data_IF_326069063721
#
_entry.id   IF_326069063721
#
_cell.length_a   1.000
_cell.length_b   1.000
_cell.length_c   1.000
_cell.angle_alpha   90.00
_cell.angle_beta   90.00
_cell.angle_gamma   90.00
#
_symmetry.space_group_name_H-M   'P 1'
#
loop_
_entity.id
_entity.type
_entity.pdbx_description
1 polymer ?
#
# COMPACT_ATOMS: atom_id res chain seq x y z
N UNK A 1 15.85 4.55 -2.25
CA UNK A 1 15.19 4.65 -0.80
C UNK A 1 13.70 5.93 -0.47
N UNK A 2 12.37 5.49 -0.78
CA UNK A 2 11.28 6.31 -0.24
C UNK A 2 11.41 6.16 1.39
N UNK A 3 11.22 7.04 2.16
CA UNK A 3 11.42 7.47 3.67
C UNK A 3 10.09 8.58 4.18
N UNK A 4 8.60 7.74 4.52
CA UNK A 4 7.89 9.10 5.11
C UNK A 4 7.65 8.99 6.33
N UNK A 5 8.59 9.35 7.39
CA UNK A 5 8.97 9.76 8.81
C UNK A 5 7.35 10.51 9.48
N UNK A 6 6.57 10.72 8.60
CA UNK A 6 5.23 11.37 9.27
C UNK A 6 3.99 10.25 9.30
N UNK A 7 3.16 10.26 10.20
CA UNK A 7 2.31 9.53 9.77
C UNK A 7 1.16 9.72 9.22
N UNK A 8 0.97 9.01 8.41
CA UNK A 8 0.09 9.97 6.45
C UNK A 8 -0.91 8.33 6.52
N UNK A 9 -1.50 9.02 5.70
CA UNK A 9 -2.60 8.39 5.00
C UNK A 9 -1.89 7.27 4.06
N UNK A 10 -1.69 5.61 3.77
CA UNK A 10 -1.04 4.50 3.38
C UNK A 10 -2.19 3.59 2.46
N UNK A 11 -2.49 3.95 1.33
CA UNK A 11 -3.79 3.11 0.87
C UNK A 11 -3.19 1.95 -0.11
N UNK A 12 -3.14 0.54 0.17
CA UNK A 12 -2.86 -0.06 -0.80
C UNK A 12 -3.85 -1.07 -1.47
N UNK A 13 -3.76 -1.61 -2.33
CA UNK A 13 -4.90 -2.04 -3.77
C UNK A 13 -3.92 -3.41 -3.87
N UNK A 14 -4.30 -4.31 -4.53
CA UNK A 14 -4.17 -5.89 -4.89
C UNK A 14 -3.80 -5.29 -6.12
N UNK A 15 -2.50 -5.67 -6.94
CA UNK A 15 -2.49 -5.35 -8.59
C UNK A 15 -2.46 -6.36 -9.29
N UNK A 16 -4.00 -6.60 -10.10
CA UNK A 16 -4.75 -7.18 -10.80
C UNK A 16 -3.86 -7.65 -12.29
N UNK A 17 -3.16 -6.55 -12.07
CA UNK A 17 -2.19 -7.20 -13.25
C UNK A 17 -1.23 -7.81 -13.35
N UNK A 18 -0.84 -8.50 -12.23
CA UNK A 18 0.23 -9.43 -11.52
C UNK A 18 -0.84 -10.93 -11.92
N UNK A 19 -1.56 -11.13 -12.04
CA UNK A 19 -2.32 -12.25 -12.03
C UNK A 19 -1.73 -12.84 -13.55
N UNK A 20 -1.88 -12.03 -14.52
CA UNK A 20 -1.62 -11.98 -16.32
C UNK A 20 -0.35 -11.85 -16.39
N UNK A 21 0.83 -11.17 -15.75
CA UNK A 21 2.05 -11.32 -15.79
C UNK A 21 2.85 -11.08 -14.47
N UNK A 22 3.34 -11.85 -14.28
CA UNK A 22 3.87 -11.80 -12.86
C UNK A 22 5.45 -11.00 -13.12
N UNK A 23 5.57 -10.29 -14.20
CA UNK A 23 6.55 -9.17 -13.73
C UNK A 23 6.05 -7.87 -12.91
N UNK A 24 4.98 -7.74 -12.78
CA UNK A 24 4.35 -6.60 -12.90
C UNK A 24 3.87 -7.02 -11.00
N UNK A 25 4.62 -5.98 -10.50
CA UNK A 25 4.39 -6.27 -8.63
C UNK A 25 3.03 -6.22 -8.53
N UNK A 26 2.83 -6.79 -7.56
CA UNK A 26 1.64 -7.57 -6.95
C UNK A 26 0.87 -6.30 -6.11
N UNK A 27 1.72 -5.36 -5.50
CA UNK A 27 0.75 -3.94 -4.47
C UNK A 27 1.06 -3.17 -5.60
N UNK A 28 0.02 -2.36 -5.28
CA UNK A 28 0.12 -0.91 -5.39
C UNK A 28 -0.29 -0.08 -4.05
N UNK A 29 0.62 0.66 -4.02
CA UNK A 29 0.55 1.81 -2.43
C UNK A 29 0.40 3.24 -2.75
N UNK A 30 -0.60 3.50 -2.74
CA UNK A 30 -0.53 4.70 -2.77
C UNK A 30 -0.69 6.11 -1.21
N UNK A 31 0.39 6.80 -0.89
CA UNK A 31 1.03 8.02 -0.20
C UNK A 31 1.07 9.17 -0.17
N UNK A 32 0.64 10.62 0.03
CA UNK A 32 1.22 11.26 -0.34
C UNK A 32 0.87 11.87 -1.67
N UNK A 33 -0.02 11.51 -2.13
CA UNK A 33 -0.39 12.10 -3.88
C UNK A 33 0.53 10.97 -4.92
N UNK A 34 1.44 9.77 -4.04
CA UNK A 34 2.16 9.15 -5.13
C UNK A 34 1.80 7.65 -5.37
N UNK A 35 2.05 7.49 -6.02
CA UNK A 35 2.19 5.79 -6.49
C UNK A 35 3.21 5.19 -7.00
N UNK A 36 2.74 4.26 -5.91
CA UNK A 36 4.42 3.19 -5.88
C UNK A 36 3.97 1.53 -6.23
N UNK A 37 5.08 0.99 -6.95
CA UNK A 37 4.84 -0.34 -6.82
C UNK A 37 5.55 -1.05 -6.25
N UNK A 38 4.87 -2.63 -5.43
CA UNK A 38 6.23 -3.49 -4.69
C UNK A 38 5.48 -4.78 -4.80
N UNK A 39 6.66 -5.42 -4.55
CA UNK A 39 6.44 -7.05 -4.81
C UNK A 39 6.23 -7.29 -2.90
N UNK A 40 6.79 -7.45 -2.24
CA UNK A 40 6.27 -7.38 -0.84
C UNK A 40 5.96 -6.21 -0.09
N UNK A 41 4.92 -6.46 1.43
CA UNK A 41 4.43 -5.39 1.78
C UNK A 41 4.84 -5.93 3.78
N UNK A 42 5.34 -5.79 4.64
CA UNK A 42 5.68 -5.80 5.77
C UNK A 42 5.18 -5.20 6.81
N UNK A 43 4.47 -4.79 7.78
CA UNK A 43 4.00 -4.38 8.71
C UNK A 43 4.31 -4.79 10.04
N UNK A 44 4.65 -3.76 10.77
CA UNK A 44 5.15 -3.64 12.09
C UNK A 44 3.90 -4.08 13.12
N UNK A 45 4.38 -4.82 14.26
CA UNK A 45 3.48 -4.98 15.45
C UNK A 45 2.55 -4.26 16.13
N UNK A 46 1.64 -3.86 16.02
CA UNK A 46 0.75 -2.89 16.65
C UNK A 46 0.10 -2.20 15.85
N UNK A 47 0.34 -2.14 14.43
CA UNK A 47 -0.02 -1.68 13.40
C UNK A 47 -1.22 -1.91 12.69
N UNK A 48 -2.55 -1.11 12.90
CA UNK A 48 -3.69 -1.09 12.90
C UNK A 48 -3.71 -0.97 11.38
N UNK A 49 -4.94 -1.79 10.51
CA UNK A 49 -5.96 -0.99 9.59
C UNK A 49 -7.50 -0.95 9.28
N UNK A 50 -7.63 -0.30 7.99
CA UNK A 50 -9.46 0.05 8.07
C UNK A 50 -9.81 -0.38 6.44
N UNK A 51 -10.17 -1.05 6.67
CA UNK A 51 -10.76 -1.28 4.78
C UNK A 51 -10.93 0.19 3.85
N UNK A 52 -10.96 0.89 3.30
CA UNK A 52 -11.34 1.79 2.69
C UNK A 52 -12.49 1.32 1.04
N UNK A 53 -13.69 1.47 1.63
CA UNK A 53 -14.60 1.05 0.72
C UNK A 53 -15.69 2.12 0.57
N UNK A 54 -15.73 3.04 -0.58
CA UNK A 54 -17.13 3.47 -1.15
C UNK A 54 -18.36 2.88 -1.67
N UNK A 55 -19.49 2.45 -1.39
CA UNK A 55 -20.13 1.57 -1.82
C UNK A 55 -20.27 1.59 -3.42
N UNK A 56 -20.27 3.06 -4.02
CA UNK A 56 -20.19 3.59 -5.44
C UNK A 56 -18.94 3.85 -6.07
N UNK A 57 -18.17 3.36 -5.41
CA UNK A 57 -16.85 3.26 -6.42
C UNK A 57 -16.17 2.03 -6.73
N UNK A 58 -16.63 1.24 -7.87
CA UNK A 58 -15.80 0.14 -7.68
C UNK A 58 -14.45 -0.43 -7.25
N UNK A 59 -13.49 1.13 -7.77
CA UNK A 59 -11.87 1.59 -7.73
C UNK A 59 -11.54 1.36 -6.55
N UNK A 60 -12.57 1.47 -5.19
CA UNK A 60 -12.07 1.30 -4.05
C UNK A 60 -12.28 0.05 -3.26
N UNK A 61 -13.31 -0.75 -3.92
CA UNK A 61 -12.96 -2.16 -3.23
C UNK A 61 -11.76 -2.72 -3.09
N UNK A 62 -12.04 -3.90 -2.04
CA UNK A 62 -10.67 -4.00 -1.23
C UNK A 62 -9.80 -3.14 -1.12
N UNK A 63 -9.80 -2.21 -1.00
CA UNK A 63 -8.60 -1.18 -0.19
C UNK A 63 -8.47 -1.34 0.97
N UNK A 64 -7.10 -1.21 1.22
CA UNK A 64 -6.57 -1.41 2.72
C UNK A 64 -6.01 -0.04 3.13
N UNK A 65 -6.56 0.32 4.84
CA UNK A 65 -5.67 1.79 4.57
C UNK A 65 -5.31 2.30 5.76
N UNK A 66 -4.30 2.20 6.18
CA UNK A 66 -3.01 2.31 7.40
C UNK A 66 -2.86 4.00 7.09
N UNK A 67 -2.97 4.13 8.84
CA UNK A 67 -2.10 5.61 8.95
C UNK A 67 -1.28 5.32 9.87
N UNK A 68 0.41 5.51 9.40
CA UNK A 68 1.70 5.32 9.75
C UNK A 68 2.72 5.75 8.72
N UNK A 69 4.10 5.20 9.77
CA UNK A 69 4.87 5.77 8.26
C UNK A 69 5.58 4.61 7.77
N UNK A 70 6.00 5.45 6.38
CA UNK A 70 6.49 4.28 5.15
C UNK A 70 7.44 4.23 5.02
N UNK A 71 8.33 3.01 4.54
CA UNK A 71 9.55 2.56 3.76
C UNK A 71 9.53 2.47 2.53
N UNK A 72 10.09 2.43 1.75
CA UNK A 72 10.15 1.53 0.43
C UNK A 72 11.81 1.70 0.45
N UNK A 73 11.76 0.23 -0.39
CA UNK A 73 13.43 0.07 -0.67
C UNK A 73 13.19 -1.63 -1.11
N UNK A 74 14.12 -1.57 -2.80
CA UNK A 74 13.90 -3.07 -3.02
C UNK A 74 12.62 -3.45 -3.48
N UNK A 75 11.72 -2.59 -3.64
CA UNK A 75 10.59 -3.16 -3.82
C UNK A 75 9.61 -3.65 -2.95
N UNK A 76 10.10 -3.36 -1.09
CA UNK A 76 9.50 -4.05 -0.45
C UNK A 76 9.25 -2.70 0.24
N UNK A 77 7.48 -2.27 0.54
CA UNK A 77 7.33 -1.38 1.59
C UNK A 77 7.11 -2.08 3.16
N UNK A 78 7.80 -1.12 4.26
CA UNK A 78 7.61 -1.64 5.33
C UNK A 78 6.65 -0.78 6.15
N UNK A 79 5.81 -0.62 6.90
CA UNK A 79 4.78 0.08 7.42
C UNK A 79 4.89 -0.18 8.77
N UNK A 80 5.16 1.17 9.68
CA UNK A 80 5.43 1.21 10.95
C UNK A 80 5.60 2.35 11.99
N UNK A 81 5.48 2.62 13.27
CA UNK A 81 4.62 3.36 14.49
C UNK A 81 5.99 4.89 14.30
#
# INVERSE_FOLDING_TARGET
MLKIDKRTEIIFHFNKMHLQDASIPMWVIKAKGETYYVDHVDVESGVGFSTKETPDNPSTKGSIKFKAKLEIENKIARIYI
#
